data_IF_700859915242
#
_entry.id   IF_700859915242
#
_cell.length_a   1.000
_cell.length_b   1.000
_cell.length_c   1.000
_cell.angle_alpha   90.00
_cell.angle_beta   90.00
_cell.angle_gamma   90.00
#
_symmetry.space_group_name_H-M   'P 1'
#
loop_
_entity.id
_entity.type
_entity.pdbx_description
1 polymer ?
#
# COMPACT_ATOMS: atom_id res chain seq x y z
N UNK A 1 14.09 -20.91 2.75
CA UNK A 1 12.37 -21.72 2.24
C UNK A 1 11.41 -20.63 1.62
N UNK A 2 10.92 -20.35 0.59
CA UNK A 2 10.38 -19.54 0.17
C UNK A 2 8.29 -19.68 1.26
N UNK A 3 8.12 -18.78 1.71
CA UNK A 3 6.81 -18.82 2.56
C UNK A 3 5.50 -18.14 1.74
N UNK A 4 4.65 -19.03 1.21
CA UNK A 4 3.19 -18.54 0.86
C UNK A 4 3.05 -17.34 1.74
N UNK A 5 3.08 -16.17 1.09
CA UNK A 5 2.52 -14.75 1.74
C UNK A 5 0.80 -15.06 1.91
N UNK A 6 -0.02 -15.15 2.52
CA UNK A 6 -1.70 -15.44 2.29
C UNK A 6 -1.87 -13.53 2.95
N UNK A 7 -1.22 -12.64 3.19
CA UNK A 7 -1.23 -11.23 2.75
C UNK A 7 -1.30 -11.21 1.33
N UNK A 8 -0.22 -11.34 0.50
CA UNK A 8 -0.21 -10.53 -0.82
C UNK A 8 -1.08 -11.50 -1.40
N UNK A 9 -1.32 -13.19 -1.24
CA UNK A 9 -2.62 -13.62 -1.70
C UNK A 9 -4.17 -12.98 -1.60
N UNK A 10 -4.56 -12.51 -0.12
CA UNK A 10 -5.51 -11.58 0.04
C UNK A 10 -6.37 -10.44 -0.88
N UNK A 11 -4.79 -10.11 -0.97
CA UNK A 11 -4.98 -8.74 -1.64
C UNK A 11 -4.91 -9.00 -2.84
N UNK A 12 -4.51 -10.12 -4.04
CA UNK A 12 -4.66 -10.59 -4.93
C UNK A 12 -6.20 -10.58 -5.50
N UNK A 13 -6.91 -11.41 -4.34
CA UNK A 13 -8.35 -11.92 -4.29
C UNK A 13 -8.95 -10.64 -4.40
N UNK A 14 -8.26 -9.80 -3.85
CA UNK A 14 -9.01 -8.24 -3.68
C UNK A 14 -9.07 -7.71 -4.73
N UNK A 15 -8.10 -7.53 -5.54
CA UNK A 15 -8.11 -7.22 -6.76
C UNK A 15 -9.02 -7.81 -7.60
N UNK A 16 -9.16 -9.16 -7.79
CA UNK A 16 -9.75 -10.25 -8.37
C UNK A 16 -11.83 -9.82 -8.36
N UNK A 17 -11.64 -9.72 -6.85
CA UNK A 17 -13.50 -9.03 -6.55
C UNK A 17 -13.77 -7.45 -6.98
N UNK A 18 -12.76 -6.65 -6.95
CA UNK A 18 -13.08 -5.23 -7.30
C UNK A 18 -13.63 -5.32 -8.81
N UNK A 19 -12.47 -5.76 -9.74
CA UNK A 19 -12.76 -5.96 -11.37
C UNK A 19 -14.06 -6.85 -11.37
N UNK A 20 -14.30 -7.81 -10.96
CA UNK A 20 -15.51 -8.30 -11.27
C UNK A 20 -16.92 -7.36 -10.38
N UNK A 21 -16.75 -6.39 -9.45
CA UNK A 21 -17.92 -5.40 -8.99
C UNK A 21 -17.90 -4.48 -9.87
N UNK A 22 -16.72 -4.16 -10.48
CA UNK A 22 -16.78 -2.69 -11.65
C UNK A 22 -17.28 -3.46 -12.94
N UNK A 23 -16.69 -4.87 -13.49
CA UNK A 23 -17.69 -5.32 -14.42
C UNK A 23 -19.41 -5.65 -14.02
N UNK A 24 -19.84 -5.82 -12.95
CA UNK A 24 -20.96 -6.02 -12.92
C UNK A 24 -21.88 -4.37 -12.58
N UNK A 25 -20.96 -3.55 -12.48
CA UNK A 25 -21.40 -1.90 -11.91
C UNK A 25 -22.15 -1.03 -13.55
N UNK A 26 -22.88 -0.36 -13.37
CA UNK A 26 -23.81 0.53 -14.52
C UNK A 26 -22.33 0.97 -15.47
N UNK A 27 -21.31 1.65 -14.29
CA UNK A 27 -20.29 2.25 -15.18
C UNK A 27 -19.44 1.87 -16.60
N UNK A 28 -19.63 0.12 -16.59
CA UNK A 28 -19.55 -0.57 -17.60
C UNK A 28 -20.19 -1.32 -18.42
N UNK A 29 -20.88 -2.15 -17.94
CA UNK A 29 -22.56 -2.55 -18.45
C UNK A 29 -23.41 -1.75 -19.05
N UNK A 30 -23.63 -0.51 -19.04
CA UNK A 30 -24.20 0.50 -20.02
C UNK A 30 -23.61 0.84 -21.39
N UNK A 31 -22.18 0.13 -21.32
CA UNK A 31 -21.24 0.63 -22.00
C UNK A 31 -20.70 -0.81 -23.03
N UNK A 32 -21.67 -2.13 -22.28
CA UNK A 32 -21.21 -3.31 -22.89
C UNK A 32 -19.72 -3.27 -22.97
N UNK A 33 -18.64 -3.05 -21.61
CA UNK A 33 -17.13 -3.11 -21.68
C UNK A 33 -17.18 -4.23 -20.63
N UNK A 34 -16.35 -5.00 -20.63
CA UNK A 34 -15.47 -5.56 -19.23
C UNK A 34 -14.06 -5.61 -18.59
N UNK A 35 -13.74 -5.68 -17.95
CA UNK A 35 -12.31 -5.42 -17.32
C UNK A 35 -11.78 -6.77 -17.58
N UNK A 36 -10.56 -7.30 -18.24
CA UNK A 36 -10.16 -8.65 -17.48
C UNK A 36 -8.87 -8.51 -17.17
N UNK A 37 -8.19 -9.31 -16.13
CA UNK A 37 -7.04 -9.09 -15.58
C UNK A 37 -5.94 -9.95 -15.93
N UNK A 38 -4.57 -9.83 -15.34
CA UNK A 38 -3.43 -10.68 -15.23
C UNK A 38 -2.92 -10.27 -14.16
N UNK A 39 -2.45 -11.46 -13.64
CA UNK A 39 -1.78 -11.15 -12.09
C UNK A 39 -0.96 -11.90 -11.96
N UNK A 40 0.18 -11.47 -11.87
CA UNK A 40 1.54 -12.27 -11.30
C UNK A 40 2.11 -11.88 -9.65
N UNK A 41 2.88 -12.92 -9.61
CA UNK A 41 3.64 -12.88 -7.86
C UNK A 41 4.79 -12.23 -8.54
N UNK A 42 4.61 -10.83 -7.39
CA UNK A 42 6.36 -9.87 -7.48
C UNK A 42 7.27 -10.38 -6.52
N UNK A 43 7.42 -11.46 -5.31
CA UNK A 43 7.77 -12.05 -4.59
C UNK A 43 8.65 -11.92 -3.98
N UNK A 44 7.80 -10.38 -3.62
CA UNK A 44 8.39 -8.97 -2.78
C UNK A 44 10.27 -8.81 -3.36
N UNK A 45 10.72 -9.08 -4.53
CA UNK A 45 11.75 -9.29 -4.70
C UNK A 45 11.84 -8.21 -6.44
N UNK A 46 12.21 -7.52 -6.49
CA UNK A 46 12.49 -6.66 -7.62
C UNK A 46 12.91 -7.34 -8.82
N UNK A 47 13.64 -7.90 -8.60
CA UNK A 47 13.88 -8.87 -10.09
C UNK A 47 13.14 -9.68 -10.38
N UNK A 48 12.28 -10.37 -9.57
CA UNK A 48 10.88 -11.04 -9.89
C UNK A 48 9.73 -9.92 -10.82
N UNK A 49 9.77 -9.07 -9.95
CA UNK A 49 8.14 -8.11 -10.50
C UNK A 49 8.87 -7.53 -11.52
N UNK A 50 10.54 -7.34 -12.18
CA UNK A 50 10.91 -6.95 -13.62
C UNK A 50 10.73 -7.97 -14.78
N UNK A 51 10.67 -8.95 -14.47
CA UNK A 51 10.33 -10.30 -14.99
C UNK A 51 9.05 -10.13 -15.66
N UNK A 52 7.61 -10.30 -14.74
CA UNK A 52 6.66 -10.11 -14.71
C UNK A 52 6.12 -9.04 -15.28
N UNK A 53 7.03 -7.69 -14.74
CA UNK A 53 6.42 -6.45 -16.18
C UNK A 53 6.49 -6.45 -17.13
N UNK A 54 7.95 -7.40 -17.85
CA UNK A 54 8.38 -7.64 -19.28
C UNK A 54 7.40 -8.44 -20.05
N UNK A 55 6.10 -9.35 -19.59
CA UNK A 55 5.42 -9.71 -19.95
C UNK A 55 3.95 -8.80 -20.35
N UNK A 56 3.91 -7.81 -19.29
CA UNK A 56 2.92 -6.88 -19.77
C UNK A 56 3.30 -5.64 -21.14
N UNK A 57 5.10 -5.70 -21.28
CA UNK A 57 5.20 -4.92 -22.31
C UNK A 57 5.75 -5.43 -23.25
N UNK A 58 5.17 -6.63 -23.48
CA UNK A 58 5.80 -7.55 -24.92
C UNK A 58 5.27 -6.79 -25.84
N UNK A 59 5.99 -6.61 -27.27
CA UNK A 59 5.50 -6.16 -28.18
C UNK A 59 4.23 -6.98 -28.82
N UNK A 60 3.27 -6.56 -28.96
CA UNK A 60 2.53 -7.36 -30.20
C UNK A 60 3.04 -7.62 -31.70
N UNK A 61 4.65 -7.10 -31.80
CA UNK A 61 4.94 -7.19 -33.07
C UNK A 61 5.04 -8.60 -34.49
N UNK A 62 4.93 -9.53 -33.69
CA UNK A 62 4.76 -11.07 -33.93
C UNK A 62 3.20 -11.08 -34.45
N UNK A 63 2.68 -10.24 -34.36
CA UNK A 63 1.13 -10.64 -34.58
C UNK A 63 1.21 -10.04 -35.84
N UNK A 64 1.72 -9.14 -36.68
CA UNK A 64 1.56 -8.79 -37.52
C UNK A 64 2.00 -9.62 -39.18
N UNK A 65 1.56 -10.93 -38.96
CA UNK A 65 2.12 -11.93 -40.24
C UNK A 65 1.08 -13.21 -40.15
N UNK A 66 -0.17 -13.11 -40.93
CA UNK A 66 -0.67 -14.06 -41.34
C UNK A 66 -1.10 -15.14 -40.65
N UNK A 67 -1.52 -15.73 -39.22
CA UNK A 67 -1.88 -16.31 -38.55
C UNK A 67 -3.34 -15.87 -37.56
N UNK A 68 -4.26 -16.70 -37.29
CA UNK A 68 -5.21 -15.73 -36.74
C UNK A 68 -5.23 -15.35 -35.63
N UNK A 69 -6.16 -13.89 -35.61
CA UNK A 69 -6.22 -13.25 -34.61
C UNK A 69 -6.37 -13.69 -33.18
N UNK A 70 -6.55 -14.87 -33.00
CA UNK A 70 -7.11 -15.16 -31.70
C UNK A 70 -5.91 -16.25 -31.21
N UNK A 71 -4.89 -15.70 -30.95
CA UNK A 71 -3.63 -15.90 -30.31
C UNK A 71 -2.77 -14.94 -29.70
N UNK A 72 -2.64 -14.02 -29.91
CA UNK A 72 -2.49 -12.61 -29.47
C UNK A 72 -3.03 -12.14 -28.33
N UNK A 73 -2.42 -12.07 -27.22
CA UNK A 73 -2.98 -11.57 -25.74
C UNK A 73 -3.07 -9.83 -25.96
N UNK A 74 -4.32 -9.63 -25.69
CA UNK A 74 -4.72 -8.04 -25.28
C UNK A 74 -3.52 -7.32 -24.86
N UNK A 75 -3.44 -6.15 -25.43
CA UNK A 75 -2.38 -5.20 -24.59
C UNK A 75 -2.72 -4.84 -23.19
N UNK A 76 -1.91 -4.98 -22.51
CA UNK A 76 -1.86 -4.43 -20.77
C UNK A 76 -2.34 -2.63 -20.85
N UNK A 77 -3.72 -2.32 -20.50
CA UNK A 77 -4.03 -0.58 -20.53
C UNK A 77 -3.33 0.17 -19.21
N UNK A 78 -3.33 -0.93 -18.20
CA UNK A 78 -3.00 -0.21 -16.50
C UNK A 78 -2.34 -1.29 -15.57
N UNK A 79 -1.48 -1.25 -15.18
CA UNK A 79 -1.20 -2.11 -14.02
C UNK A 79 -1.64 -1.58 -12.28
N UNK A 80 -1.81 -2.45 -11.55
CA UNK A 80 -2.25 -2.26 -10.05
C UNK A 80 -1.09 -2.66 -9.24
N UNK A 81 -0.30 -1.70 -8.60
CA UNK A 81 0.71 -2.61 -8.00
C UNK A 81 1.91 -1.73 -8.12
N UNK A 82 2.98 -1.85 -7.60
CA UNK A 82 3.42 -3.41 -6.48
C UNK A 82 3.17 -2.45 -5.14
N UNK A 83 3.01 -3.38 -3.90
CA UNK A 83 3.25 -2.65 -2.89
C UNK A 83 4.54 -2.02 -1.65
N UNK A 84 5.77 -2.72 -1.85
CA UNK A 84 7.32 -2.01 -2.04
C UNK A 84 7.45 -0.65 -2.80
N UNK A 85 8.12 0.38 -2.75
CA UNK A 85 8.44 1.55 -3.04
C UNK A 85 9.36 1.18 -3.67
N UNK A 86 10.25 0.55 -3.90
CA UNK A 86 11.98 -0.03 -4.22
C UNK A 86 11.49 -1.18 -5.84
N UNK A 87 10.53 -1.95 -5.31
CA UNK A 87 9.83 -2.90 -6.69
C UNK A 87 8.92 -1.44 -7.30
N UNK A 88 7.85 -1.00 -6.59
CA UNK A 88 7.39 0.37 -7.99
C UNK A 88 7.93 1.14 -8.13
N UNK A 89 9.18 1.57 -8.22
CA UNK A 89 10.19 2.37 -8.49
C UNK A 89 10.59 1.55 -9.89
N UNK A 90 11.07 0.34 -9.79
CA UNK A 90 11.79 -0.60 -10.95
C UNK A 90 10.49 -0.71 -11.93
N UNK A 91 9.49 -1.36 -11.89
CA UNK A 91 8.20 -1.60 -12.50
C UNK A 91 8.00 -0.07 -13.33
N UNK A 92 7.86 0.91 -12.54
CA UNK A 92 7.53 2.18 -13.17
C UNK A 92 8.40 2.70 -14.22
N UNK A 93 9.52 2.79 -14.17
CA UNK A 93 10.58 2.62 -15.10
C UNK A 93 10.53 2.25 -16.34
N UNK A 94 10.13 0.96 -16.28
CA UNK A 94 9.60 -0.24 -17.65
C UNK A 94 8.44 0.66 -18.08
N UNK A 95 7.28 0.60 -17.66
CA UNK A 95 6.15 0.77 -18.09
C UNK A 95 6.03 2.01 -18.57
N UNK A 96 6.98 3.28 -18.04
CA UNK A 96 6.64 4.69 -18.63
C UNK A 96 7.47 4.63 -19.84
N UNK A 97 8.18 3.90 -20.41
CA UNK A 97 8.41 3.68 -22.23
C UNK A 97 7.43 3.52 -22.88
N UNK A 98 6.21 2.90 -22.35
CA UNK A 98 4.83 2.73 -23.49
C UNK A 98 3.61 3.15 -22.59
N UNK A 99 4.22 4.76 -21.51
CA UNK A 99 3.48 5.40 -21.10
C UNK A 99 2.28 4.79 -20.31
N UNK A 100 2.44 3.22 -19.89
CA UNK A 100 1.70 2.41 -19.42
C UNK A 100 1.31 3.14 -17.93
N UNK A 101 -0.06 3.97 -17.25
CA UNK A 101 -0.31 4.12 -16.26
C UNK A 101 -0.19 3.02 -15.20
N UNK A 102 0.81 3.13 -14.01
CA UNK A 102 0.89 2.34 -12.84
C UNK A 102 -0.03 3.05 -11.72
N UNK A 103 -0.70 2.08 -11.01
CA UNK A 103 -1.67 2.85 -9.91
C UNK A 103 -1.24 1.68 -8.98
N UNK A 104 -0.15 2.32 -7.43
CA UNK A 104 0.23 1.94 -6.60
C UNK A 104 -0.66 1.49 -5.31
N UNK A 105 -0.99 0.55 -4.73
CA UNK A 105 -1.78 0.77 -3.76
C UNK A 105 -1.14 0.90 -2.39
N UNK A 106 -0.10 0.89 -2.36
CA UNK A 106 0.74 0.87 -0.93
C UNK A 106 2.18 1.39 -1.16
N UNK A 107 2.76 1.92 -2.66
CA UNK A 107 3.51 2.87 -2.14
C UNK A 107 4.16 4.31 -1.89
N UNK A 108 4.45 4.87 -0.86
CA UNK A 108 4.20 5.80 -0.55
C UNK A 108 5.82 6.86 -0.77
N UNK A 109 6.80 5.98 -1.13
CA UNK A 109 8.13 6.82 -1.26
C UNK A 109 7.78 8.26 -1.90
N UNK A 110 8.19 9.78 -1.83
CA UNK A 110 7.72 10.62 -1.90
C UNK A 110 8.18 10.79 -3.85
N UNK A 111 9.29 9.75 -3.79
CA UNK A 111 10.10 10.41 -5.13
C UNK A 111 9.30 9.94 -6.51
N UNK A 112 8.13 9.18 -5.98
CA UNK A 112 7.50 8.38 -7.28
C UNK A 112 6.11 9.41 -7.35
N UNK A 113 6.00 10.65 -6.60
CA UNK A 113 5.28 11.85 -7.08
C UNK A 113 6.11 13.10 -8.07
N UNK A 114 7.02 12.71 -8.64
CA UNK A 114 8.17 13.02 -9.64
C UNK A 114 7.40 13.09 -10.79
N UNK A 115 7.16 13.50 -11.33
CA UNK A 115 6.43 13.22 -13.01
C UNK A 115 6.87 13.84 -14.41
N UNK A 116 8.69 14.48 -13.83
CA UNK A 116 9.40 14.34 -14.93
C UNK A 116 9.74 12.94 -15.27
N UNK A 117 10.44 11.85 -13.90
CA UNK A 117 10.50 10.83 -13.31
C UNK A 117 9.56 9.69 -14.07
N UNK A 118 8.80 9.97 -13.33
CA UNK A 118 7.51 8.75 -13.22
C UNK A 118 6.29 9.74 -13.77
N UNK A 119 5.91 9.91 -15.16
CA UNK A 119 5.05 10.55 -15.77
C UNK A 119 4.19 9.74 -15.84
N UNK A 120 3.75 8.10 -15.31
CA UNK A 120 2.87 7.33 -15.61
C UNK A 120 2.36 6.65 -14.29
N UNK A 121 3.14 6.65 -13.25
CA UNK A 121 2.89 6.79 -11.95
C UNK A 121 2.06 6.91 -11.39
N UNK A 122 0.85 6.50 -10.69
CA UNK A 122 -0.33 7.00 -9.56
C UNK A 122 -0.76 6.75 -8.63
N UNK A 123 -0.97 6.56 -7.28
CA UNK A 123 -1.44 5.64 -6.21
C UNK A 123 -2.74 6.02 -5.60
N UNK A 124 -3.38 4.96 -5.31
CA UNK A 124 -4.36 5.37 -4.17
C UNK A 124 -4.35 5.72 -3.03
N UNK A 125 -2.89 5.86 -1.95
CA UNK A 125 -2.21 5.85 -1.26
C UNK A 125 -1.61 7.18 -1.07
N UNK A 126 -1.33 8.06 0.21
CA UNK A 126 -0.84 9.20 0.43
C UNK A 126 0.51 8.32 0.65
N UNK A 127 1.73 10.13 0.50
CA UNK A 127 2.75 9.47 0.32
C UNK A 127 3.53 9.92 1.54
N UNK A 128 4.83 9.36 1.75
CA UNK A 128 5.41 9.70 3.34
C UNK A 128 5.27 11.39 3.84
N UNK A 129 5.85 12.15 2.73
CA UNK A 129 5.86 13.76 3.04
C UNK A 129 5.22 13.91 4.16
N UNK A 130 3.62 13.75 3.85
CA UNK A 130 2.80 13.98 4.84
C UNK A 130 2.74 13.23 6.13
N UNK A 131 2.64 11.75 6.09
CA UNK A 131 3.53 10.98 6.62
C UNK A 131 4.04 11.31 8.32
N UNK A 132 5.38 11.89 7.65
CA UNK A 132 6.43 12.57 8.22
C UNK A 132 6.11 14.14 9.00
N UNK A 133 5.16 14.38 8.42
CA UNK A 133 4.56 15.92 8.71
C UNK A 133 3.64 15.45 9.74
N UNK A 134 3.09 14.72 9.91
CA UNK A 134 2.11 13.80 10.50
C UNK A 134 2.81 13.66 12.22
N UNK A 135 3.57 12.53 12.11
CA UNK A 135 4.57 12.83 12.93
C UNK A 135 5.42 13.87 14.06
N UNK A 136 5.85 14.16 13.23
CA UNK A 136 6.60 15.53 13.45
C UNK A 136 5.62 16.52 14.36
N UNK A 137 4.09 16.83 13.64
CA UNK A 137 3.48 17.68 14.29
C UNK A 137 2.73 17.13 15.64
N UNK A 138 2.56 15.31 15.89
CA UNK A 138 2.26 14.62 16.93
C UNK A 138 3.43 15.45 17.80
N UNK A 139 4.85 14.87 17.38
CA UNK A 139 5.62 15.14 18.92
C UNK A 139 5.98 16.60 19.14
N UNK A 140 5.29 17.82 18.17
CA UNK A 140 5.60 19.28 18.56
C UNK A 140 4.75 19.10 19.00
N UNK A 141 3.35 18.87 19.14
CA UNK A 141 1.92 18.91 19.78
C UNK A 141 2.53 18.88 21.28
N UNK A 142 3.06 17.61 21.56
CA UNK A 142 3.26 16.56 22.94
C UNK A 142 4.13 17.42 23.58
N UNK A 143 5.53 18.57 22.86
CA UNK A 143 6.31 19.10 23.18
C UNK A 143 7.58 17.62 23.48
N UNK A 144 7.88 16.82 22.46
CA UNK A 144 8.69 15.96 22.30
C UNK A 144 9.96 16.74 21.51
N UNK A 145 10.66 16.54 22.59
CA UNK A 145 12.09 17.65 21.84
C UNK A 145 13.16 16.62 21.68
N UNK A 146 12.94 15.44 21.89
CA UNK A 146 14.26 14.13 21.82
C UNK A 146 13.64 13.03 21.08
N UNK A 147 14.29 12.67 20.49
CA UNK A 147 13.75 11.33 19.84
C UNK A 147 14.61 10.52 19.05
N UNK A 148 14.46 8.99 18.31
CA UNK A 148 15.10 8.13 17.55
C UNK A 148 14.47 8.40 16.72
N UNK A 149 15.25 7.20 15.58
CA UNK A 149 14.28 7.11 14.31
C UNK A 149 15.12 5.74 13.90
N UNK A 150 14.11 4.80 13.80
CA UNK A 150 14.15 3.52 13.30
C UNK A 150 13.64 3.25 12.27
N UNK A 151 14.57 2.77 10.87
CA UNK A 151 13.75 2.73 9.46
C UNK A 151 14.84 1.20 8.88
N UNK A 152 13.81 0.90 8.12
CA UNK A 152 14.26 -0.03 6.99
C UNK A 152 15.17 0.65 6.21
N UNK A 153 16.46 -0.49 5.58
CA UNK A 153 17.41 -0.24 4.61
C UNK A 153 16.80 -0.62 2.58
N UNK A 154 16.26 0.28 2.73
CA UNK A 154 15.02 0.64 0.98
C UNK A 154 15.01 2.30 0.92
N UNK A 155 15.02 2.28 -0.86
CA UNK A 155 14.13 3.49 -0.76
C UNK A 155 12.71 3.96 -0.11
N UNK A 156 12.34 3.54 0.11
CA UNK A 156 11.11 3.53 1.43
C UNK A 156 11.83 4.16 2.29
N UNK A 157 12.38 3.21 3.72
CA UNK A 157 12.94 3.69 4.62
C UNK A 157 14.04 4.72 4.73
N UNK A 158 14.61 4.66 3.97
CA UNK A 158 15.85 5.85 3.44
C UNK A 158 15.11 7.30 3.19
N UNK A 159 13.88 7.70 2.13
CA UNK A 159 13.54 8.48 1.88
C UNK A 159 12.54 9.14 3.19
N UNK A 160 12.09 8.34 3.92
CA UNK A 160 10.99 8.64 5.44
C UNK A 160 12.21 8.93 6.10
N UNK A 161 13.14 8.14 6.29
CA UNK A 161 14.26 8.69 7.10
C UNK A 161 14.79 10.50 7.28
N UNK A 162 15.08 10.42 5.76
CA UNK A 162 15.79 12.17 5.03
C UNK A 162 14.66 12.71 5.26
N UNK A 163 13.25 12.37 5.20
CA UNK A 163 11.88 13.46 5.35
C UNK A 163 11.60 13.89 6.77
N UNK A 164 11.81 12.77 7.52
CA UNK A 164 11.35 12.94 8.83
C UNK A 164 12.78 13.80 9.69
N UNK A 165 13.70 13.68 9.32
CA UNK A 165 15.14 14.37 10.07
C UNK A 165 14.98 16.04 9.40
N UNK A 166 14.51 16.15 8.30
CA UNK A 166 14.34 17.52 7.81
C UNK A 166 12.99 18.14 8.15
N UNK A 167 11.77 17.63 8.43
CA UNK A 167 10.75 18.32 9.13
C UNK A 167 11.12 18.78 10.76
N UNK A 168 11.35 17.21 11.14
CA UNK A 168 12.06 17.21 13.28
C UNK A 168 12.65 18.37 13.21
N UNK A 169 14.02 18.44 12.65
CA UNK A 169 14.86 19.96 12.41
C UNK A 169 14.23 21.08 12.50
N UNK A 170 13.51 21.20 11.29
CA UNK A 170 12.81 22.69 11.17
C UNK A 170 11.62 22.83 12.20
N UNK A 171 11.18 21.64 12.93
CA UNK A 171 10.53 22.23 14.07
C UNK A 171 11.25 22.22 15.70
N UNK A 172 12.34 22.26 15.46
CA UNK A 172 13.28 22.47 16.87
C UNK A 172 13.73 20.99 17.64
N UNK A 173 13.01 19.73 16.85
CA UNK A 173 13.12 18.85 17.71
C UNK A 173 14.43 17.78 17.14
N UNK A 174 15.61 17.38 18.32
CA UNK A 174 16.49 16.50 17.83
C UNK A 174 16.38 15.23 17.45
N UNK A 175 17.10 14.45 16.55
CA UNK A 175 17.01 12.99 16.04
C UNK A 175 17.91 12.73 17.28
N UNK A 176 18.34 11.76 17.94
CA UNK A 176 19.52 11.68 19.26
C UNK A 176 20.04 10.20 18.29
N UNK A 177 19.12 9.54 17.49
CA UNK A 177 19.96 8.07 16.65
C UNK A 177 19.33 8.06 15.72
N UNK A 178 19.75 7.62 14.55
CA UNK A 178 19.06 7.12 13.18
C UNK A 178 19.94 5.40 13.09
N UNK A 179 19.27 4.57 12.86
CA UNK A 179 18.97 3.10 13.13
C UNK A 179 18.53 2.10 11.37
N UNK A 180 19.01 1.76 10.81
CA UNK A 180 18.69 1.23 9.41
C UNK A 180 18.33 -0.34 10.17
N UNK A 181 17.74 -0.84 9.90
CA UNK A 181 17.35 -2.39 9.96
C UNK A 181 17.55 -2.98 8.25
N UNK A 182 18.29 -3.73 8.12
CA UNK A 182 17.83 -4.85 7.04
C UNK A 182 16.89 -5.28 6.48
N UNK A 183 16.21 -5.31 5.43
CA UNK A 183 14.62 -5.01 4.96
C UNK A 183 14.49 -6.56 5.21
N UNK A 184 15.09 -7.34 5.20
CA UNK A 184 14.80 -9.14 5.52
C UNK A 184 15.25 -9.21 7.13
N UNK A 185 13.93 -9.94 7.35
CA UNK A 185 14.23 -10.56 8.91
C UNK A 185 15.16 -12.07 8.58
N UNK A 186 15.87 -12.13 8.19
CA UNK A 186 16.82 -13.48 8.04
C UNK A 186 18.40 -12.49 7.80
N UNK A 187 18.23 -11.63 7.70
CA UNK A 187 19.70 -10.65 7.38
C UNK A 187 20.45 -11.30 8.34
N UNK A 188 21.49 -11.87 8.40
CA UNK A 188 22.51 -11.91 9.36
C UNK A 188 23.06 -10.96 10.81
N UNK A 189 22.76 -9.27 9.62
CA UNK A 189 23.05 -7.85 10.49
C UNK A 189 21.60 -7.71 11.39
N UNK A 190 20.46 -8.47 11.34
CA UNK A 190 19.35 -8.14 12.60
C UNK A 190 19.63 -7.83 13.64
N UNK A 191 20.33 -9.01 14.16
CA UNK A 191 21.03 -9.12 15.58
C UNK A 191 21.94 -7.58 15.52
N UNK A 192 22.64 -7.48 15.29
CA UNK A 192 23.61 -6.26 15.30
C UNK A 192 22.91 -4.94 15.03
N UNK A 193 22.13 -4.76 14.40
CA UNK A 193 21.29 -3.98 13.94
C UNK A 193 20.34 -3.13 15.60
N UNK A 194 19.53 -4.37 15.68
CA UNK A 194 18.40 -4.50 17.02
C UNK A 194 19.47 -3.83 18.03
N UNK A 195 20.51 -4.73 18.29
CA UNK A 195 21.72 -4.28 19.38
C UNK A 195 22.12 -2.56 19.05
N UNK A 196 22.54 -2.30 18.01
CA UNK A 196 22.79 -1.14 17.77
C UNK A 196 21.74 -0.05 18.47
N UNK A 197 20.10 0.19 17.73
CA UNK A 197 19.48 0.84 18.29
C UNK A 197 19.20 0.66 19.51
N UNK A 198 19.07 0.00 20.19
CA UNK A 198 19.35 -0.66 21.75
C UNK A 198 20.28 0.38 22.71
N UNK A 199 21.21 0.70 22.25
CA UNK A 199 22.08 1.30 22.71
C UNK A 199 21.80 2.66 23.45
N UNK A 200 21.24 3.60 22.43
CA UNK A 200 21.07 5.00 23.09
C UNK A 200 19.66 5.24 23.97
N UNK A 201 19.44 4.24 24.40
CA UNK A 201 18.19 3.79 25.33
C UNK A 201 18.60 3.70 26.85
N UNK A 202 18.72 4.28 27.55
CA UNK A 202 19.40 4.10 28.99
C UNK A 202 18.74 2.79 29.42
N UNK A 203 20.32 1.80 29.48
CA UNK A 203 20.12 0.40 30.45
C UNK A 203 19.01 -0.34 30.65
N UNK A 204 17.98 -0.60 29.62
CA UNK A 204 16.92 -1.56 29.59
C UNK A 204 17.32 -2.71 29.13
N UNK A 205 17.43 -4.28 29.85
CA UNK A 205 18.09 -5.09 29.40
C UNK A 205 16.91 -5.86 28.46
N UNK A 206 16.08 -5.49 28.00
CA UNK A 206 15.42 -6.48 27.01
C UNK A 206 14.16 -5.96 25.98
N UNK A 207 14.92 -5.37 25.13
CA UNK A 207 12.84 -4.34 24.26
C UNK A 207 12.23 -5.85 23.72
N UNK A 208 11.29 -6.66 24.68
CA UNK A 208 10.46 -7.58 23.50
C UNK A 208 9.55 -6.18 23.02
N UNK A 209 8.34 -6.63 22.31
CA UNK A 209 7.39 -5.94 21.87
C UNK A 209 6.32 -5.85 23.25
N UNK A 210 6.62 -6.11 24.74
CA UNK A 210 5.87 -6.06 25.89
C UNK A 210 6.26 -5.18 26.41
N UNK A 211 7.28 -4.48 26.19
CA UNK A 211 8.38 -3.72 26.71
C UNK A 211 8.15 -1.96 26.23
N UNK A 212 7.33 -2.02 25.19
CA UNK A 212 6.79 -0.74 24.81
C UNK A 212 6.04 -0.08 25.17
N UNK A 213 5.17 0.35 26.25
CA UNK A 213 4.34 1.13 26.71
C UNK A 213 3.12 1.59 25.56
N UNK A 214 3.32 1.95 24.68
CA UNK A 214 2.81 2.97 23.76
C UNK A 214 2.82 3.01 22.52
N UNK A 215 2.39 2.41 21.78
CA UNK A 215 2.16 2.36 20.16
C UNK A 215 0.99 3.37 19.57
N UNK A 216 1.85 4.45 18.95
CA UNK A 216 1.20 5.34 18.02
C UNK A 216 1.15 4.88 16.20
N UNK A 217 0.16 4.29 15.72
CA UNK A 217 0.06 4.05 14.28
C UNK A 217 -0.89 4.95 13.56
N UNK A 218 0.00 5.05 12.02
CA UNK A 218 -0.20 5.82 10.91
C UNK A 218 -0.83 5.25 9.81
N UNK A 219 -2.31 4.76 9.69
CA UNK A 219 -2.83 3.89 9.20
C UNK A 219 -3.62 4.72 8.00
N UNK A 220 -3.52 3.51 6.90
CA UNK A 220 -4.73 4.68 5.50
C UNK A 220 -5.90 4.71 5.83
N UNK A 221 -7.08 5.29 5.10
CA UNK A 221 -8.20 5.21 5.01
C UNK A 221 -8.69 3.80 5.11
N UNK A 222 -9.63 3.28 5.70
CA UNK A 222 -10.25 2.34 5.56
C UNK A 222 -11.89 2.75 4.58
N UNK A 223 -12.29 1.41 3.56
CA UNK A 223 -13.08 1.07 3.40
C UNK A 223 -14.08 -0.05 3.91
N UNK A 224 -15.46 -0.46 3.11
CA UNK A 224 -16.35 -1.24 3.83
C UNK A 224 -15.75 -2.46 3.16
N UNK A 225 -15.44 -3.30 3.63
CA UNK A 225 -14.79 -4.73 3.88
C UNK A 225 -16.13 -5.31 3.73
N UNK A 226 -17.13 -5.03 4.02
CA UNK A 226 -18.32 -5.95 3.95
C UNK A 226 -18.54 -7.19 2.69
N UNK A 227 -18.66 -6.37 1.75
CA UNK A 227 -18.70 -7.37 0.15
C UNK A 227 -17.58 -8.22 -0.57
N UNK A 228 -16.34 -7.91 0.11
CA UNK A 228 -15.15 -8.43 0.25
C UNK A 228 -15.07 -9.44 1.17
N UNK A 229 -15.35 -9.53 2.23
CA UNK A 229 -15.57 -10.19 3.57
C UNK A 229 -16.59 -12.04 2.88
N UNK A 230 -17.76 -11.29 1.87
CA UNK A 230 -18.86 -12.19 1.93
C UNK A 230 -18.39 -12.77 0.49
N UNK A 231 -17.24 -12.25 -0.52
CA UNK A 231 -17.02 -12.93 -1.65
C UNK A 231 -15.34 -13.76 -1.51
N UNK A 232 -14.81 -13.56 -0.32
CA UNK A 232 -13.98 -14.80 0.57
C UNK A 232 -14.94 -15.80 0.99
N UNK A 233 -15.84 -15.64 2.08
CA UNK A 233 -16.73 -16.94 2.15
C UNK A 233 -17.07 -17.66 1.19
N UNK A 234 -17.60 -17.31 -0.04
CA UNK A 234 -18.01 -17.92 -1.20
C UNK A 234 -16.85 -18.72 -2.07
N UNK A 235 -15.61 -18.17 -1.87
CA UNK A 235 -14.94 -19.09 -2.49
C UNK A 235 -14.43 -20.31 -2.48
N UNK A 236 -15.17 -21.02 -1.13
CA UNK A 236 -14.84 -22.68 -1.05
C UNK A 236 -15.74 -23.46 -2.04
N UNK A 237 -16.97 -22.76 -2.37
CA UNK A 237 -18.18 -23.44 -3.00
C UNK A 237 -18.40 -23.56 -4.48
N UNK A 238 -17.01 -23.13 -4.69
CA UNK A 238 -17.08 -23.37 -6.39
C UNK A 238 -15.53 -23.78 -7.04
N UNK A 239 -15.78 -25.11 -7.47
CA UNK A 239 -14.85 -25.85 -7.55
C UNK A 239 -14.15 -25.48 -9.12
N UNK A 240 -14.76 -25.08 -9.74
CA UNK A 240 -14.54 -24.21 -11.57
C UNK A 240 -13.80 -22.99 -10.93
N UNK A 241 -13.87 -22.49 -9.97
CA UNK A 241 -12.67 -21.16 -9.75
C UNK A 241 -11.41 -21.39 -9.46
N UNK A 242 -11.18 -22.81 -8.48
CA UNK A 242 -10.10 -23.46 -8.03
C UNK A 242 -9.53 -24.02 -9.09
N UNK A 243 -10.07 -24.16 -10.87
CA UNK A 243 -9.52 -24.91 -12.16
C UNK A 243 -8.84 -23.66 -12.43
N UNK A 244 -9.20 -22.35 -12.18
CA UNK A 244 -8.73 -21.23 -12.97
C UNK A 244 -7.80 -20.41 -12.32
N UNK A 245 -7.57 -20.16 -11.27
CA UNK A 245 -6.70 -19.94 -10.24
C UNK A 245 -5.76 -20.91 -9.39
N UNK A 246 -4.62 -20.68 -10.05
CA UNK A 246 -3.12 -21.47 -9.39
C UNK A 246 -2.71 -20.53 -8.55
N UNK A 247 -3.25 -19.63 -7.57
CA UNK A 247 -2.82 -19.39 -6.15
C UNK A 247 -3.28 -19.97 -5.74
N UNK A 248 -4.42 -20.08 -5.86
CA UNK A 248 -6.16 -20.68 -5.03
C UNK A 248 -5.84 -22.04 -4.92
N UNK A 249 -5.43 -22.77 -6.18
CA UNK A 249 -4.55 -24.17 -5.65
C UNK A 249 -3.27 -24.23 -4.91
N UNK A 250 -2.57 -23.80 -4.98
CA UNK A 250 -1.21 -23.35 -4.14
C UNK A 250 -1.91 -23.35 -2.72
N UNK A 251 -2.48 -22.25 -2.36
CA UNK A 251 -3.59 -22.18 -0.55
C UNK A 251 -4.02 -22.98 -0.33
N UNK A 252 -4.94 -23.75 -0.90
CA UNK A 252 -5.69 -24.49 -0.84
C UNK A 252 -4.40 -26.01 -0.46
N UNK A 253 -3.69 -26.43 -1.26
CA UNK A 253 -2.94 -27.34 -0.75
C UNK A 253 -1.71 -27.34 -0.15
N UNK A 254 -1.78 -26.31 0.70
CA UNK A 254 -0.43 -26.04 1.73
C UNK A 254 -1.19 -26.60 3.32
N UNK A 255 -0.47 -27.43 3.67
CA UNK A 255 -1.09 -27.60 5.36
C UNK A 255 -1.34 -26.45 6.12
N UNK A 256 -3.53 -26.52 6.83
CA UNK A 256 -3.53 -25.22 6.96
C UNK A 256 -3.28 -23.60 6.47
N UNK A 257 -3.00 -24.14 4.94
CA UNK A 257 -3.56 -22.56 4.57
C UNK A 257 -2.67 -22.10 4.44
N UNK A 258 -1.59 -21.64 5.46
CA UNK A 258 -0.44 -20.75 5.57
C UNK A 258 0.91 -21.21 5.34
N UNK A 259 1.42 -22.43 5.12
CA UNK A 259 2.67 -22.68 5.03
C UNK A 259 3.58 -22.45 6.33
N UNK A 260 2.83 -22.09 7.71
CA UNK A 260 3.19 -21.83 9.00
C UNK A 260 3.48 -23.27 9.76
N UNK A 261 4.32 -24.10 10.10
CA UNK A 261 4.15 -25.34 11.16
C UNK A 261 3.37 -25.41 12.92
N UNK A 262 3.47 -23.60 12.87
CA UNK A 262 2.96 -23.18 14.07
C UNK A 262 1.75 -23.00 14.44
N UNK A 263 1.07 -22.95 13.14
CA UNK A 263 -1.07 -22.92 13.24
C UNK A 263 -1.38 -24.03 13.56
N UNK A 264 -0.78 -24.34 14.59
CA UNK A 264 -1.23 -25.83 15.60
C UNK A 264 -2.45 -26.12 16.42
N UNK A 265 -3.27 -25.55 16.21
CA UNK A 265 -4.90 -25.72 16.97
C UNK A 265 -6.06 -25.32 16.45
N UNK A 266 -7.00 -26.71 15.62
CA UNK A 266 -8.17 -27.03 15.27
C UNK A 266 -8.17 -26.00 13.97
N UNK A 267 -9.03 -27.00 13.15
CA UNK A 267 -9.79 -26.92 12.05
C UNK A 267 -9.75 -25.62 11.64
N UNK A 268 -9.34 -24.41 11.05
CA UNK A 268 -9.76 -23.41 10.78
C UNK A 268 -9.51 -23.35 9.47
N UNK A 269 -11.14 -22.68 8.98
CA UNK A 269 -11.50 -23.17 7.82
C UNK A 269 -10.75 -21.99 7.00
N UNK A 270 -10.21 -22.19 5.84
CA UNK A 270 -9.88 -21.39 4.58
C UNK A 270 -10.11 -20.15 4.64
N UNK A 271 -10.91 -19.69 4.71
CA UNK A 271 -12.10 -18.57 4.76
C UNK A 271 -11.75 -17.83 5.98
N UNK A 272 -11.76 -18.45 6.96
CA UNK A 272 -11.51 -17.70 8.22
C UNK A 272 -9.75 -17.14 8.39
N UNK A 273 -8.77 -17.83 7.68
CA UNK A 273 -7.39 -17.25 7.08
C UNK A 273 -7.15 -16.27 6.37
N UNK A 274 -8.37 -16.62 5.11
CA UNK A 274 -8.53 -14.89 4.10
C UNK A 274 -9.08 -13.73 5.11
N UNK A 275 -9.88 -14.07 5.81
CA UNK A 275 -10.58 -13.12 6.95
C UNK A 275 -9.54 -12.21 7.08
N UNK A 276 -8.96 -13.40 8.35
CA UNK A 276 -7.81 -12.65 9.04
C UNK A 276 -6.52 -11.85 8.48
N UNK A 277 -6.23 -12.16 7.41
CA UNK A 277 -5.35 -11.31 6.58
C UNK A 277 -6.13 -10.57 5.52
N UNK A 278 -7.18 -9.88 5.98
CA UNK A 278 -7.77 -9.15 4.94
C UNK A 278 -7.73 -7.68 5.74
N UNK A 279 -6.52 -7.00 5.25
CA UNK A 279 -6.74 -5.59 6.02
C UNK A 279 -7.73 -4.75 4.87
N UNK A 280 -8.51 -4.02 5.90
CA UNK A 280 -9.93 -3.79 5.08
C UNK A 280 -9.16 -2.16 4.37
N UNK A 281 -7.49 -0.98 4.69
CA UNK A 281 -7.07 0.19 4.04
C UNK A 281 -6.77 -0.15 2.98
N UNK A 282 -6.05 -1.73 3.12
CA UNK A 282 -5.27 -2.20 1.72
C UNK A 282 -6.40 -2.75 0.52
N UNK A 283 -7.60 -3.11 1.08
CA UNK A 283 -8.82 -3.54 0.22
C UNK A 283 -9.17 -2.47 -0.74
N UNK A 284 -9.42 -1.32 0.20
CA UNK A 284 -9.92 -0.33 0.00
C UNK A 284 -9.10 0.31 -1.10
N UNK A 285 -7.65 0.75 -0.50
CA UNK A 285 -6.93 1.11 -1.79
C UNK A 285 -6.44 0.51 -3.15
N UNK A 286 -6.76 -1.22 -2.83
CA UNK A 286 -6.80 -1.83 -4.14
C UNK A 286 -7.97 -1.46 -5.01
N UNK A 287 -9.01 -1.46 -4.13
CA UNK A 287 -10.79 -1.20 -5.15
C UNK A 287 -10.98 0.09 -5.17
N UNK A 288 -10.20 1.17 -4.93
CA UNK A 288 -10.26 2.52 -5.36
C UNK A 288 -9.12 2.48 -6.85
N UNK A 289 -8.63 1.86 -6.88
CA UNK A 289 -7.72 1.53 -8.12
C UNK A 289 -7.87 1.24 -9.07
N UNK A 290 -8.94 0.08 -9.02
CA UNK A 290 -9.90 -0.86 -10.15
C UNK A 290 -11.01 0.07 -10.16
N UNK A 291 -11.42 0.95 -9.41
CA UNK A 291 -12.54 1.68 -9.96
C UNK A 291 -12.02 3.28 -10.35
N UNK A 292 -10.80 3.75 -10.08
CA UNK A 292 -10.24 4.57 -11.28
C UNK A 292 -10.43 4.16 -12.83
N UNK A 293 -9.65 2.70 -12.68
CA UNK A 293 -9.10 2.22 -14.66
C UNK A 293 -10.83 2.00 -14.88
N UNK A 294 -11.75 1.33 -14.30
CA UNK A 294 -13.34 1.36 -15.05
C UNK A 294 -13.81 2.85 -15.53
N UNK A 295 -13.52 3.71 -14.67
CA UNK A 295 -14.31 5.26 -14.98
C UNK A 295 -13.60 5.78 -16.13
N UNK A 296 -11.73 5.71 -16.21
CA UNK A 296 -11.20 6.76 -17.06
C UNK A 296 -11.30 5.91 -18.41
N UNK A 297 -11.76 3.89 -18.09
CA UNK A 297 -12.09 3.30 -19.69
C UNK A 297 -13.41 3.83 -20.15
N UNK A 298 -14.38 3.96 -18.79
CA UNK A 298 -16.04 4.53 -19.30
C UNK A 298 -15.92 5.79 -20.09
N UNK A 299 -15.00 6.93 -19.41
CA UNK A 299 -14.84 8.09 -19.86
C UNK A 299 -14.42 8.30 -21.24
N UNK A 300 -13.22 7.40 -21.78
CA UNK A 300 -12.86 6.99 -23.31
C UNK A 300 -13.66 6.54 -23.90
N UNK A 301 -14.27 5.34 -23.72
CA UNK A 301 -15.58 4.94 -24.66
C UNK A 301 -17.08 5.89 -24.76
N UNK A 302 -17.28 6.58 -24.11
CA UNK A 302 -18.41 7.38 -23.45
C UNK A 302 -17.81 8.59 -24.83
N UNK A 303 -16.63 8.97 -24.97
CA UNK A 303 -16.66 10.51 -25.91
C UNK A 303 -16.18 9.55 -27.47
N UNK A 304 -15.81 8.38 -27.31
CA UNK A 304 -15.56 8.22 -28.67
C UNK A 304 -16.20 8.08 -29.61
N UNK A 305 -15.75 8.36 -30.96
CA UNK A 305 -16.90 8.92 -32.13
C UNK A 305 -17.08 7.42 -32.50
N UNK A 306 -17.71 6.31 -32.86
CA UNK A 306 -18.47 4.89 -33.02
C UNK A 306 -17.94 4.88 -34.68
N UNK A 307 -17.68 5.90 -35.46
CA UNK A 307 -16.77 5.94 -37.17
C UNK A 307 -15.55 5.48 -37.37
N UNK A 308 -14.72 6.05 -36.22
CA UNK A 308 -13.39 5.43 -35.92
C UNK A 308 -13.25 4.10 -35.34
N UNK A 309 -12.96 3.04 -35.21
CA UNK A 309 -13.23 2.10 -33.76
C UNK A 309 -11.85 2.13 -33.45
N UNK A 310 -10.69 2.41 -33.45
CA UNK A 310 -9.63 2.66 -33.19
C UNK A 310 -9.03 1.81 -31.69
N UNK A 311 -8.09 1.05 -31.25
CA UNK A 311 -7.77 0.37 -30.16
C UNK A 311 -7.62 1.41 -29.16
N UNK A 312 -8.58 1.18 -27.84
CA UNK A 312 -7.87 1.87 -26.95
C UNK A 312 -6.69 1.86 -26.52
N UNK A 313 -5.49 2.80 -26.30
CA UNK A 313 -4.23 2.93 -26.00
C UNK A 313 -4.02 3.13 -24.69
N UNK A 314 -2.95 2.53 -24.11
CA UNK A 314 -2.30 2.91 -22.69
C UNK A 314 -2.58 4.58 -22.26
N UNK A 315 -1.68 5.10 -22.56
CA UNK A 315 -1.43 6.46 -22.81
C UNK A 315 -2.80 7.28 -22.98
N UNK A 316 -3.82 6.70 -23.48
CA UNK A 316 -5.34 7.35 -23.27
C UNK A 316 -5.57 6.89 -21.92
N UNK A 317 -5.49 5.90 -21.44
CA UNK A 317 -6.06 5.59 -20.37
C UNK A 317 -5.41 6.55 -19.17
N UNK A 318 -4.15 6.65 -19.13
CA UNK A 318 -3.27 7.42 -18.41
C UNK A 318 -3.92 8.90 -18.48
N UNK A 319 -3.95 9.50 -19.38
CA UNK A 319 -4.77 10.74 -19.91
C UNK A 319 -6.31 10.97 -19.00
N UNK A 320 -6.87 10.32 -19.37
CA UNK A 320 -8.49 9.51 -18.57
C UNK A 320 -8.44 10.11 -16.89
N UNK A 321 -7.55 9.25 -16.49
CA UNK A 321 -7.06 9.10 -15.49
C UNK A 321 -6.89 10.24 -14.27
N UNK A 322 -6.00 10.95 -15.50
CA UNK A 322 -5.23 12.75 -14.59
C UNK A 322 -6.35 13.76 -15.09
N UNK A 323 -7.62 13.77 -15.91
CA UNK A 323 -8.09 14.45 -16.41
C UNK A 323 -9.39 14.18 -15.62
N UNK A 324 -9.64 13.37 -14.95
CA UNK A 324 -11.19 12.64 -14.19
C UNK A 324 -10.68 12.28 -12.75
N UNK A 325 -12.24 12.93 -12.47
CA UNK A 325 -12.14 12.34 -11.23
C UNK A 325 -13.27 10.90 -11.13
N UNK A 326 -13.13 10.00 -10.63
CA UNK A 326 -14.26 8.50 -10.28
C UNK A 326 -14.60 8.80 -9.05
N UNK A 327 -15.62 7.81 -8.63
CA UNK A 327 -16.03 7.16 -7.75
C UNK A 327 -16.65 5.80 -7.18
N UNK A 328 -16.14 5.78 -5.59
CA UNK A 328 -15.97 4.87 -4.95
C UNK A 328 -17.01 4.48 -3.78
N UNK A 329 -17.66 3.79 -2.90
CA UNK A 329 -18.47 3.91 -1.90
C UNK A 329 -19.49 5.22 -1.91
N UNK A 330 -19.72 5.79 -2.99
CA UNK A 330 -20.35 7.10 -3.25
C UNK A 330 -19.81 8.45 -2.95
N UNK A 331 -18.42 8.39 -2.90
CA UNK A 331 -17.16 9.56 -2.56
C UNK A 331 -16.46 9.87 -3.50
N UNK A 332 -16.68 10.83 -4.44
CA UNK A 332 -15.62 11.11 -5.80
C UNK A 332 -14.34 11.71 -5.49
N UNK A 333 -13.48 11.12 -6.15
CA UNK A 333 -11.84 11.03 -6.15
C UNK A 333 -11.28 11.37 -7.25
N UNK A 334 -9.93 12.31 -7.31
CA UNK A 334 -9.24 12.56 -7.99
C UNK A 334 -7.67 12.36 -7.86
N UNK A 335 -6.97 12.10 -8.75
CA UNK A 335 -5.38 12.43 -8.65
C UNK A 335 -5.15 13.77 -8.91
N UNK A 336 -4.38 14.02 -7.93
CA UNK A 336 -3.90 15.43 -8.51
C UNK A 336 -2.55 15.72 -9.47
N UNK A 337 -2.14 16.80 -9.38
CA UNK A 337 -0.85 16.65 -10.85
C UNK A 337 0.08 15.73 -10.58
N UNK A 338 0.46 14.99 -9.08
CA UNK A 338 1.27 14.68 -8.89
C UNK A 338 0.69 12.95 -8.83
N UNK A 339 -0.34 12.87 -9.49
CA UNK A 339 -0.90 11.35 -9.20
C UNK A 339 -1.07 10.67 -7.78
N UNK A 340 -1.00 11.51 -6.75
CA UNK A 340 -1.73 11.17 -5.17
C UNK A 340 -3.03 11.47 -5.33
N UNK A 341 -3.64 10.33 -4.08
CA UNK A 341 -5.19 10.94 -3.87
C UNK A 341 -4.79 11.41 -2.37
N UNK A 342 -4.98 12.54 -1.91
CA UNK A 342 -4.85 13.01 -0.37
C UNK A 342 -6.29 12.81 0.85
N UNK A 343 -6.75 11.38 1.18
CA UNK A 343 -7.35 10.97 2.22
C UNK A 343 -6.92 11.44 3.52
N UNK A 344 -6.03 11.99 3.99
CA UNK A 344 -5.26 11.69 5.31
C UNK A 344 -4.99 10.42 5.71
N UNK A 345 -4.71 10.14 7.10
CA UNK A 345 -4.57 9.19 7.89
C UNK A 345 -5.30 9.07 9.14
N UNK A 346 -5.09 7.78 9.53
CA UNK A 346 -6.22 7.52 10.43
C UNK A 346 -4.94 7.06 11.86
N UNK A 347 -5.40 7.76 12.99
CA UNK A 347 -4.08 7.38 14.07
C UNK A 347 -4.59 6.34 14.93
N UNK A 348 -3.93 5.83 15.31
CA UNK A 348 -4.54 4.50 15.94
C UNK A 348 -3.19 4.30 16.93
N UNK A 349 -4.02 4.25 18.18
CA UNK A 349 -3.31 3.58 19.82
C UNK A 349 -3.45 2.23 19.71
N UNK A 350 -2.48 1.68 19.79
CA UNK A 350 -2.33 0.06 20.25
C UNK A 350 -2.34 -0.01 21.87
N UNK A 351 -3.61 -1.14 21.33
CA UNK A 351 -3.49 -1.81 22.99
C UNK A 351 -3.53 -2.94 22.90
N UNK A 352 -3.23 -3.90 24.27
CA UNK A 352 -2.41 -5.09 24.45
C UNK A 352 -4.19 -5.31 24.96
N UNK A 353 -5.05 -6.74 25.18
CA UNK A 353 -5.98 -7.36 25.35
C UNK A 353 -5.11 -8.68 25.96
N UNK A 354 -5.10 -9.00 27.21
CA UNK A 354 -4.69 -10.19 27.08
C UNK A 354 -3.77 -11.19 26.15
N UNK A 355 -2.36 -10.14 25.88
CA UNK A 355 -1.43 -10.64 24.73
C UNK A 355 -1.77 -10.44 23.53
N UNK A 356 -3.35 -10.17 22.94
CA UNK A 356 -3.70 -9.45 21.88
C UNK A 356 -3.55 -8.34 21.79
N UNK A 357 -2.97 -7.59 20.44
CA UNK A 357 -2.39 -6.17 19.96
C UNK A 357 -3.90 -6.12 19.13
N UNK A 358 -4.15 -4.75 19.87
CA UNK A 358 -5.17 -4.31 18.65
C UNK A 358 -4.71 -3.07 18.07
N UNK A 359 -4.41 -2.81 16.68
CA UNK A 359 -3.91 -1.71 15.90
C UNK A 359 -4.91 -0.80 15.86
N UNK A 360 -6.64 -1.31 15.47
CA UNK A 360 -7.08 -0.66 14.58
C UNK A 360 -7.96 0.13 15.48
N UNK A 361 -7.27 0.59 17.01
CA UNK A 361 -8.15 1.55 17.79
C UNK A 361 -8.16 3.05 17.35
N UNK A 362 -8.89 4.01 16.62
CA UNK A 362 -8.36 5.04 15.72
C UNK A 362 -9.06 6.21 17.00
N UNK A 363 -8.31 7.04 17.09
CA UNK A 363 -8.16 7.92 18.56
C UNK A 363 -7.76 9.24 17.71
N UNK A 364 -7.63 9.45 16.16
CA UNK A 364 -8.08 10.85 15.71
C UNK A 364 -7.23 10.68 14.00
N UNK A 365 -7.68 11.72 13.47
CA UNK A 365 -7.50 11.51 12.09
C UNK A 365 -6.49 13.19 11.85
N UNK A 366 -5.62 12.75 11.31
CA UNK A 366 -4.69 13.55 10.35
C UNK A 366 -5.02 13.93 9.48
N UNK A 367 -5.28 15.71 8.85
CA UNK A 367 -5.59 16.41 8.15
C UNK A 367 -4.31 17.13 7.33
N UNK A 368 -4.08 16.28 6.02
CA UNK A 368 -2.78 16.57 5.37
C UNK A 368 -2.93 18.27 4.80
N UNK A 369 -3.90 18.64 4.29
CA UNK A 369 -4.48 20.17 3.68
C UNK A 369 -4.11 21.06 4.54
N UNK A 370 -4.28 20.81 6.13
CA UNK A 370 -4.01 22.14 7.17
C UNK A 370 -2.88 21.38 8.40
N UNK A 371 -2.52 20.47 8.01
CA UNK A 371 -1.37 19.80 8.84
C UNK A 371 -2.38 19.91 10.19
N UNK A 372 -3.01 19.06 10.36
CA UNK A 372 -4.07 19.05 11.90
C UNK A 372 -4.47 18.20 12.23
N UNK A 373 -4.95 18.00 13.33
CA UNK A 373 -5.52 16.33 13.48
C UNK A 373 -6.95 16.73 14.36
N UNK A 374 -7.87 15.69 13.81
CA UNK A 374 -9.09 16.10 14.45
C UNK A 374 -9.04 14.59 15.67
N UNK A 375 -9.67 15.05 16.95
CA UNK A 375 -9.60 13.83 17.78
C UNK A 375 -11.36 13.24 17.74
N UNK A 376 -10.96 12.55 18.10
CA UNK A 376 -12.39 11.20 18.19
C UNK A 376 -12.62 11.74 19.73
N UNK A 377 -13.88 11.62 20.00
CA UNK A 377 -14.35 12.21 21.08
C UNK A 377 -14.24 11.56 22.55
N UNK A 378 -14.04 10.22 22.55
CA UNK A 378 -13.46 9.40 23.55
C UNK A 378 -12.09 9.26 23.72
N UNK A 379 -11.13 9.41 23.15
CA UNK A 379 -9.86 8.75 23.41
C UNK A 379 -8.94 10.25 22.92
N UNK A 380 -9.44 11.30 22.98
CA UNK A 380 -8.26 12.60 23.02
C UNK A 380 -7.39 12.59 24.25
N UNK A 381 -8.04 12.05 25.40
CA UNK A 381 -7.32 11.83 27.28
C UNK A 381 -6.12 10.60 26.67
N UNK A 382 -6.25 10.05 25.84
CA UNK A 382 -5.45 8.88 25.62
C UNK A 382 -3.64 9.36 24.90
N UNK A 383 -4.36 10.25 23.99
CA UNK A 383 -3.08 10.64 23.59
C UNK A 383 -2.15 12.06 23.99
N UNK A 384 -3.14 12.90 25.30
CA UNK A 384 -2.79 13.40 25.43
C UNK A 384 -2.39 13.41 26.87
N UNK A 385 -2.43 12.34 27.52
CA UNK A 385 -1.79 11.61 28.70
C UNK A 385 -0.49 11.21 28.44
N UNK A 386 -0.41 10.46 27.06
CA UNK A 386 1.52 10.16 26.11
C UNK A 386 2.11 11.35 27.23
N UNK A 387 1.29 12.44 26.71
CA UNK A 387 2.30 13.92 27.73
C UNK A 387 2.68 14.19 29.29
N UNK A 388 1.85 13.49 29.85
CA UNK A 388 2.35 13.35 31.29
C UNK A 388 3.63 12.69 31.32
N UNK A 389 3.77 11.31 31.10
CA UNK A 389 4.11 10.39 31.45
C UNK A 389 5.85 10.33 30.59
N UNK A 390 5.68 11.39 29.94
CA UNK A 390 7.21 10.84 29.23
C UNK A 390 7.63 12.56 28.94
N UNK A 391 8.69 13.33 30.13
CA UNK A 391 9.36 14.24 29.80
C UNK A 391 10.80 13.82 29.91
N UNK A 392 11.34 14.66 28.58
CA UNK A 392 12.60 14.67 28.41
C UNK A 392 12.65 15.89 27.19
N UNK A 393 12.94 16.96 28.41
CA UNK A 393 13.35 18.12 27.19
C UNK A 393 14.84 18.33 27.55
N UNK A 394 15.55 18.47 26.13
CA UNK A 394 16.66 18.41 25.68
C UNK A 394 16.94 19.70 24.90
N UNK A 395 17.74 20.50 24.71
CA UNK A 395 17.83 21.59 23.59
C UNK A 395 19.36 20.57 22.86
N UNK A 396 18.33 20.93 21.07
CA UNK A 396 19.82 20.10 20.19
C UNK A 396 20.85 21.09 21.07
N UNK A 397 21.65 20.24 20.84
CA UNK A 397 23.34 20.84 20.33
C UNK A 397 23.55 20.86 18.80
N UNK A 398 23.30 22.63 18.33
CA UNK A 398 23.82 22.24 17.23
C UNK A 398 24.86 22.53 17.40
N UNK A 399 25.93 21.09 16.76
CA UNK A 399 27.42 21.34 16.21
C UNK A 399 27.83 22.38 15.34
N UNK A 400 27.83 23.18 15.33
CA UNK A 400 28.49 24.28 14.82
C UNK A 400 29.97 23.50 14.46
N UNK A 401 30.08 23.20 13.11
CA UNK A 401 31.38 22.59 12.23
C UNK A 401 32.84 23.58 13.10
N UNK A 402 33.41 22.50 13.47
CA UNK A 402 34.65 23.10 13.94
C UNK A 402 35.87 22.66 13.09
#
# INVERSE_FOLDING_TARGET
TLRFNTDGFTQALAMIHAVESANRSPVLTTLGISLGYRIHDSCSDVTTALRASADFTQPTKDCGGGASTSTCPPPIMAVIGASSSEISIAVARQLNLELIPQISYASTDIILSGKIRFPAFLRTVLNNLYQTHAMVRLLSNSNWTWVGMVTTDGDYGRSALDSFVSEATASGICVAFKEILPDSLTSLDINSAVKNARKPSVATPSMDLLEIDHVVGFSFKRGNLAPFHRYLMNLSDINDVIGNNSFLKEFYSLPNGSGDPKVLSSFTVPAEILLNNSHADVVFSVEMAVSAIAHAVADIYSKKDCKTPGTVQPWQVLGALKDSCFELEGKSYCFDEKGDINLGYDVTLWNSVRGVINVHDVVAEYHPINNSFSYTNGNTKNLTDLRVRVRVKVRCLQYRDV
#
